data_IF_619518990573
#
_entry.id   IF_619518990573
#
_cell.length_a   1.000
_cell.length_b   1.000
_cell.length_c   1.000
_cell.angle_alpha   90.00
_cell.angle_beta   90.00
_cell.angle_gamma   90.00
#
_symmetry.space_group_name_H-M   'P 1'
#
loop_
_entity.id
_entity.type
_entity.pdbx_description
1 polymer ?
#
# COMPACT_ATOMS: atom_id res chain seq x y z
N UNK A 1 -36.72 19.63 6.04
CA UNK A 1 -35.78 19.94 6.28
C UNK A 1 -34.21 19.81 5.75
N UNK A 2 -33.78 19.67 4.84
CA UNK A 2 -33.10 18.76 4.33
C UNK A 2 -31.45 19.71 4.55
N UNK A 3 -30.96 19.05 5.32
CA UNK A 3 -29.41 19.60 5.38
C UNK A 3 -28.42 18.41 4.67
N UNK A 4 -28.33 18.45 3.26
CA UNK A 4 -28.04 18.11 2.36
C UNK A 4 -26.96 19.00 1.08
N UNK A 5 -26.48 19.70 1.48
CA UNK A 5 -25.43 20.20 0.78
C UNK A 5 -23.95 19.75 1.30
N UNK A 6 -23.65 19.25 0.60
CA UNK A 6 -22.30 18.54 -0.11
C UNK A 6 -21.86 17.92 -1.22
N UNK A 7 -22.61 17.68 -2.45
CA UNK A 7 -21.92 16.95 -3.75
C UNK A 7 -21.53 15.53 -3.50
N UNK A 8 -21.92 15.08 -2.60
CA UNK A 8 -21.65 13.83 -2.35
C UNK A 8 -20.19 13.39 -2.47
N UNK A 9 -19.30 14.29 -1.97
CA UNK A 9 -17.97 14.53 -1.14
C UNK A 9 -17.89 13.88 0.13
N UNK A 10 -16.53 13.56 0.34
CA UNK A 10 -15.89 13.03 1.83
C UNK A 10 -15.35 14.45 2.42
N UNK A 11 -14.72 15.25 1.36
CA UNK A 11 -14.22 16.39 2.54
C UNK A 11 -14.92 17.95 2.00
N UNK A 12 -14.83 18.22 3.34
CA UNK A 12 -15.40 19.48 3.30
C UNK A 12 -14.78 20.80 2.39
N UNK A 13 -13.61 21.10 2.31
CA UNK A 13 -12.67 20.91 1.14
C UNK A 13 -13.24 21.12 -0.35
N UNK A 14 -13.10 20.02 -0.67
CA UNK A 14 -13.48 19.08 -2.11
C UNK A 14 -14.77 19.79 -2.38
N UNK A 15 -16.14 19.57 -1.33
CA UNK A 15 -17.57 20.00 -1.49
C UNK A 15 -17.56 21.69 -1.59
N UNK A 16 -17.10 22.39 -0.38
CA UNK A 16 -16.54 24.26 -0.81
C UNK A 16 -16.46 24.57 -1.95
N UNK A 17 -15.39 23.67 -2.77
CA UNK A 17 -14.59 24.16 -4.06
C UNK A 17 -16.06 23.65 -5.26
N UNK A 18 -16.62 22.76 -4.93
CA UNK A 18 -17.37 22.55 -5.96
C UNK A 18 -18.43 23.38 -6.06
N UNK A 19 -19.12 23.69 -4.59
CA UNK A 19 -20.26 24.80 -4.71
C UNK A 19 -19.68 26.10 -5.33
N UNK A 20 -18.36 26.33 -4.89
CA UNK A 20 -17.94 27.54 -5.34
C UNK A 20 -17.68 28.22 -7.25
N UNK A 21 -17.65 26.50 -7.37
CA UNK A 21 -17.40 26.79 -8.83
C UNK A 21 -18.56 26.63 -9.83
N UNK A 22 -19.98 25.91 -9.13
CA UNK A 22 -21.43 26.03 -9.99
C UNK A 22 -21.98 27.27 -9.15
N UNK A 23 -21.57 28.32 -7.93
CA UNK A 23 -22.14 29.01 -8.02
C UNK A 23 -21.68 30.03 -8.67
N UNK A 24 -20.38 30.40 -9.46
CA UNK A 24 -20.03 31.21 -10.44
C UNK A 24 -20.34 30.90 -11.63
N UNK A 25 -21.18 30.12 -12.19
CA UNK A 25 -22.11 29.97 -13.21
C UNK A 25 -23.55 29.93 -12.99
N UNK A 26 -24.02 30.25 -11.96
CA UNK A 26 -25.43 30.20 -11.28
C UNK A 26 -26.09 31.14 -12.12
N UNK A 27 -27.33 31.05 -12.36
CA UNK A 27 -28.13 31.63 -13.56
C UNK A 27 -28.18 33.30 -12.66
N UNK A 28 -28.02 33.67 -11.62
CA UNK A 28 -28.86 35.10 -10.59
C UNK A 28 -27.44 35.73 -10.36
N UNK A 29 -26.02 34.64 -10.91
CA UNK A 29 -24.90 35.21 -10.65
C UNK A 29 -23.69 35.57 -11.60
N UNK A 30 -24.06 34.70 -12.32
CA UNK A 30 -23.37 35.07 -14.09
C UNK A 30 -23.75 36.37 -14.94
N UNK A 31 -22.75 36.59 -15.04
CA UNK A 31 -22.72 37.70 -16.18
C UNK A 31 -22.15 37.42 -16.88
N UNK A 32 -22.90 37.39 -18.40
CA UNK A 32 -21.69 37.49 -19.87
C UNK A 32 -20.89 38.36 -19.73
N UNK A 33 -21.14 39.74 -19.71
CA UNK A 33 -20.08 40.65 -20.01
C UNK A 33 -18.90 40.73 -18.89
N UNK A 34 -19.16 39.95 -17.52
CA UNK A 34 -17.86 39.36 -17.13
C UNK A 34 -17.30 37.72 -17.32
N UNK A 35 -17.51 37.47 -17.66
CA UNK A 35 -17.06 36.08 -18.34
C UNK A 35 -15.96 35.16 -18.09
N UNK A 36 -15.37 36.38 -18.46
CA UNK A 36 -13.53 36.47 -18.67
C UNK A 36 -13.37 36.17 -17.41
N UNK A 37 -13.89 36.89 -16.07
CA UNK A 37 -13.56 36.99 -14.80
C UNK A 37 -14.29 35.41 -13.74
N UNK A 38 -15.20 34.98 -14.34
CA UNK A 38 -15.94 34.04 -13.79
C UNK A 38 -15.36 32.42 -14.21
N UNK A 39 -14.68 32.51 -15.66
CA UNK A 39 -13.75 31.10 -16.28
C UNK A 39 -12.60 31.58 -15.09
N UNK A 40 -11.93 33.08 -15.24
CA UNK A 40 -10.59 33.21 -14.92
C UNK A 40 -10.43 32.45 -12.59
N UNK A 41 -11.27 32.75 -12.20
CA UNK A 41 -11.80 32.94 -11.24
C UNK A 41 -11.56 30.89 -10.90
N UNK A 42 -12.51 30.27 -12.31
CA UNK A 42 -12.49 29.11 -11.89
C UNK A 42 -11.01 28.34 -11.76
N UNK A 43 -11.21 28.70 -13.00
CA UNK A 43 -9.11 27.54 -13.46
C UNK A 43 -8.55 28.15 -12.15
N UNK A 44 -8.37 29.41 -11.74
CA UNK A 44 -7.67 29.52 -10.26
C UNK A 44 -8.04 28.56 -9.33
N UNK A 45 -9.45 28.25 -8.90
CA UNK A 45 -9.63 27.69 -7.82
C UNK A 45 -9.22 26.03 -7.98
N UNK A 46 -9.27 25.65 -9.54
CA UNK A 46 -9.19 24.00 -9.58
C UNK A 46 -7.82 24.29 -9.47
N UNK A 47 -6.79 25.19 -10.07
CA UNK A 47 -5.95 24.92 -9.87
C UNK A 47 -4.74 24.81 -8.80
N UNK A 48 -5.40 26.21 -7.64
CA UNK A 48 -5.11 26.10 -6.42
C UNK A 48 -5.37 25.05 -5.31
N UNK A 49 -6.58 24.34 -5.85
CA UNK A 49 -7.12 23.33 -5.18
C UNK A 49 -5.72 21.86 -5.27
N UNK A 50 -5.65 21.67 -6.69
CA UNK A 50 -4.72 20.80 -7.27
C UNK A 50 -3.49 20.93 -6.29
N UNK A 51 -2.81 21.87 -6.54
CA UNK A 51 -1.55 22.85 -5.86
C UNK A 51 -1.24 22.49 -4.72
N UNK A 52 -1.98 22.55 -3.66
CA UNK A 52 -2.52 22.35 -2.41
C UNK A 52 -2.37 21.35 -1.85
N UNK A 53 -3.10 20.22 -3.17
CA UNK A 53 -3.51 18.96 -2.49
C UNK A 53 -2.11 18.16 -2.90
N UNK A 54 -1.15 18.80 -3.93
CA UNK A 54 -0.14 17.95 -4.41
C UNK A 54 1.26 18.01 -3.31
N UNK A 55 0.93 19.61 -2.93
CA UNK A 55 2.10 19.91 -1.62
C UNK A 55 1.88 19.31 -0.59
N UNK A 56 0.66 18.98 0.14
CA UNK A 56 0.10 18.11 0.77
C UNK A 56 0.77 16.96 0.82
N UNK A 57 -0.14 16.07 0.06
CA UNK A 57 0.33 14.97 -0.38
C UNK A 57 1.99 14.75 -0.45
N UNK A 58 2.63 15.71 -0.80
CA UNK A 58 4.18 15.18 -1.01
C UNK A 58 4.91 15.53 0.20
N UNK A 59 4.53 16.29 1.46
CA UNK A 59 4.83 16.40 2.41
C UNK A 59 4.44 15.01 3.57
N UNK A 60 2.97 14.46 2.54
CA UNK A 60 2.56 13.78 4.09
C UNK A 60 3.68 12.50 3.41
N UNK A 61 4.31 12.12 2.55
CA UNK A 61 5.59 10.72 1.52
C UNK A 61 6.26 10.92 2.14
N UNK A 62 7.00 12.07 2.48
CA UNK A 62 7.89 12.56 3.06
C UNK A 62 8.04 12.17 4.71
N UNK A 63 7.02 12.59 5.27
CA UNK A 63 6.83 11.98 6.86
C UNK A 63 7.06 10.33 7.44
N UNK A 64 6.49 9.80 6.21
CA UNK A 64 6.59 8.51 5.85
C UNK A 64 8.14 8.16 5.58
N UNK A 65 8.88 8.55 5.30
CA UNK A 65 10.45 8.38 5.56
C UNK A 65 11.16 8.66 6.64
N UNK A 66 10.54 9.77 7.09
CA UNK A 66 11.47 10.23 9.15
C UNK A 66 10.99 9.37 9.67
N UNK A 67 12.05 9.50 10.83
CA UNK A 67 12.38 8.66 11.84
C UNK A 67 10.77 9.54 12.47
N UNK A 68 10.61 8.61 13.49
CA UNK A 68 9.10 8.91 14.39
C UNK A 68 9.41 9.93 15.20
N UNK A 69 10.64 11.03 15.24
CA UNK A 69 10.88 11.79 16.59
C UNK A 69 11.19 13.35 14.95
N UNK A 70 11.13 12.97 13.87
CA UNK A 70 11.36 13.76 13.19
C UNK A 70 9.99 14.27 12.50
N UNK A 71 9.02 13.46 12.52
CA UNK A 71 7.88 13.58 12.08
C UNK A 71 7.15 15.04 12.13
N UNK A 72 6.87 15.60 10.79
CA UNK A 72 6.29 16.70 10.79
C UNK A 72 5.24 17.22 12.06
N UNK A 73 4.67 18.76 13.13
CA UNK A 73 3.34 18.80 13.46
C UNK A 73 2.34 19.04 12.79
N UNK A 74 2.80 19.16 11.50
CA UNK A 74 1.64 19.66 10.70
C UNK A 74 0.39 18.69 10.37
N UNK A 75 -0.87 18.98 9.54
CA UNK A 75 -2.03 18.14 9.18
C UNK A 75 -1.95 17.08 8.28
N UNK A 76 -1.01 17.36 7.08
CA UNK A 76 -0.70 16.67 5.66
C UNK A 76 0.25 15.35 6.61
N UNK A 77 1.04 15.66 7.39
CA UNK A 77 2.51 15.06 7.43
C UNK A 77 1.63 13.56 8.50
N UNK A 78 0.08 14.11 9.42
CA UNK A 78 -0.38 12.97 10.24
C UNK A 78 -1.54 12.40 9.47
N UNK A 79 -1.97 12.61 7.72
CA UNK A 79 -2.81 11.73 7.43
C UNK A 79 -3.18 10.43 7.44
N UNK A 80 -4.68 10.07 8.25
CA UNK A 80 -4.33 8.22 8.37
C UNK A 80 -4.75 7.63 6.99
N UNK A 81 -4.83 6.46 7.27
CA UNK A 81 -5.41 5.97 5.95
C UNK A 81 -6.60 6.19 5.25
N UNK A 82 -7.92 6.21 6.27
CA UNK A 82 -8.94 6.65 5.53
C UNK A 82 -8.95 7.68 4.90
N UNK A 83 -8.33 8.94 5.65
CA UNK A 83 -8.20 10.29 4.84
C UNK A 83 -7.57 10.45 4.11
N UNK A 84 -6.28 9.71 3.65
CA UNK A 84 -6.08 9.09 2.01
C UNK A 84 -7.19 8.48 1.21
N UNK A 85 -7.77 7.61 1.80
CA UNK A 85 -8.80 6.89 1.10
C UNK A 85 -10.26 7.95 0.71
N UNK A 86 -10.68 8.97 1.70
CA UNK A 86 -11.24 10.11 1.35
C UNK A 86 -10.62 10.85 0.22
N UNK A 87 -9.32 11.10 0.22
CA UNK A 87 -8.79 11.97 -0.76
C UNK A 87 -8.68 11.58 -2.02
N UNK A 88 -8.46 10.00 -2.52
CA UNK A 88 -8.51 9.95 -3.55
C UNK A 88 -10.03 9.65 -4.56
N UNK A 89 -10.67 9.19 -3.37
CA UNK A 89 -12.03 9.85 -3.86
C UNK A 89 -12.88 10.83 -4.22
N UNK A 90 -12.95 11.70 -3.50
CA UNK A 90 -12.51 13.28 -3.72
C UNK A 90 -12.18 13.63 -4.88
N UNK A 91 -11.17 13.71 -5.31
CA UNK A 91 -10.41 14.00 -6.86
C UNK A 91 -10.52 13.12 -7.62
N UNK A 92 -11.45 11.86 -7.75
CA UNK A 92 -12.00 11.23 -8.71
C UNK A 92 -13.18 11.84 -9.28
N UNK A 93 -14.06 11.87 -8.00
CA UNK A 93 -15.30 12.35 -8.07
C UNK A 93 -15.05 13.95 -8.60
N UNK A 94 -14.24 14.77 -8.05
CA UNK A 94 -14.78 16.33 -8.57
C UNK A 94 -13.65 16.07 -10.08
N UNK A 95 -13.12 15.61 -10.37
CA UNK A 95 -12.48 15.56 -11.59
C UNK A 95 -13.77 14.94 -12.58
N UNK A 96 -14.24 14.11 -12.03
CA UNK A 96 -15.45 13.81 -13.12
C UNK A 96 -16.45 14.97 -13.21
N UNK A 97 -16.98 15.53 -11.94
CA UNK A 97 -18.17 16.46 -11.82
C UNK A 97 -17.70 17.83 -12.60
N UNK A 98 -16.41 17.64 -12.59
CA UNK A 98 -15.68 19.01 -13.47
C UNK A 98 -16.05 19.06 -15.28
N UNK A 99 -15.92 17.43 -15.47
CA UNK A 99 -16.15 17.04 -16.80
C UNK A 99 -17.21 16.94 -17.49
N UNK A 100 -18.42 16.69 -16.52
CA UNK A 100 -19.49 16.39 -16.84
C UNK A 100 -20.59 18.15 -16.06
N UNK A 101 -20.84 17.93 -14.95
CA UNK A 101 -22.18 18.86 -14.40
C UNK A 101 -21.39 20.47 -14.69
N UNK A 102 -20.32 20.57 -14.50
CA UNK A 102 -19.78 22.40 -14.49
C UNK A 102 -19.27 22.37 -16.06
N UNK A 103 -18.73 21.84 -16.90
CA UNK A 103 -18.98 21.75 -18.22
C UNK A 103 -20.05 22.21 -19.03
N UNK A 104 -21.18 21.31 -18.44
CA UNK A 104 -22.66 21.44 -18.80
C UNK A 104 -22.79 23.08 -18.66
N UNK A 105 -23.09 23.07 -17.38
CA UNK A 105 -23.09 24.65 -16.87
C UNK A 105 -22.85 25.69 -17.64
N UNK A 106 -21.28 25.60 -17.80
CA UNK A 106 -20.65 26.77 -18.43
C UNK A 106 -20.93 27.10 -20.25
N UNK A 107 -21.15 25.57 -20.51
CA UNK A 107 -21.79 25.46 -21.76
C UNK A 107 -23.11 26.48 -22.17
N UNK A 108 -24.08 25.97 -21.19
CA UNK A 108 -25.25 26.38 -21.23
C UNK A 108 -25.45 28.19 -20.93
N UNK A 109 -24.45 28.37 -19.51
CA UNK A 109 -24.38 29.84 -19.36
C UNK A 109 -24.18 30.69 -20.23
N UNK A 110 -23.03 30.38 -21.50
CA UNK A 110 -22.82 31.10 -21.95
C UNK A 110 -23.14 30.40 -23.71
N UNK A 111 -23.75 30.08 -23.76
CA UNK A 111 -24.82 29.82 -24.93
C UNK A 111 -24.92 31.63 -26.07
N UNK A 112 -24.80 31.68 -25.79
CA UNK A 112 -24.92 33.08 -26.55
C UNK A 112 -23.75 33.47 -26.83
N UNK A 113 -22.82 33.32 -26.33
CA UNK A 113 -21.05 33.45 -26.57
C UNK A 113 -20.84 33.10 -28.06
N UNK A 114 -19.61 33.74 -28.48
CA UNK A 114 -18.60 32.69 -29.22
C UNK A 114 -18.38 31.41 -29.40
N UNK A 115 -18.92 30.44 -30.43
CA UNK A 115 -18.63 28.91 -30.07
C UNK A 115 -17.47 28.23 -29.84
N UNK A 116 -16.44 29.33 -30.58
CA UNK A 116 -15.00 29.01 -30.49
C UNK A 116 -14.41 29.33 -28.73
N UNK A 117 -14.87 30.50 -28.29
CA UNK A 117 -14.19 30.68 -26.94
C UNK A 117 -15.16 29.96 -26.30
N UNK A 118 -15.96 29.45 -26.37
CA UNK A 118 -16.84 28.56 -25.16
C UNK A 118 -15.93 27.31 -25.29
N UNK A 119 -16.40 26.53 -26.35
CA UNK A 119 -15.17 25.48 -27.40
C UNK A 119 -13.60 25.04 -26.05
N UNK A 120 -13.28 26.50 -26.40
CA UNK A 120 -11.86 27.00 -25.48
C UNK A 120 -11.86 26.58 -23.53
N UNK A 121 -13.20 27.40 -23.24
CA UNK A 121 -13.28 27.46 -21.74
C UNK A 121 -13.44 25.92 -21.26
N UNK A 122 -14.91 25.29 -22.28
CA UNK A 122 -14.54 23.54 -21.75
C UNK A 122 -13.47 22.98 -22.17
N UNK A 123 -12.74 23.39 -23.01
CA UNK A 123 -11.22 22.94 -23.22
C UNK A 123 -10.27 22.66 -21.98
N UNK A 124 -10.18 24.31 -20.88
CA UNK A 124 -9.55 24.39 -20.20
C UNK A 124 -9.93 23.61 -18.59
N UNK A 125 -11.89 23.39 -18.69
CA UNK A 125 -12.02 22.33 -17.49
C UNK A 125 -11.41 21.39 -17.73
N UNK A 126 -11.63 20.56 -18.87
CA UNK A 126 -11.06 19.72 -18.98
C UNK A 126 -9.55 19.56 -18.57
N UNK A 127 -9.11 19.86 -19.04
CA UNK A 127 -7.28 20.07 -18.55
C UNK A 127 -7.40 20.21 -17.07
N UNK A 128 -7.88 21.00 -16.47
CA UNK A 128 -8.18 21.33 -14.94
C UNK A 128 -8.73 19.96 -14.71
N UNK A 129 -9.55 19.22 -15.45
CA UNK A 129 -10.09 18.19 -14.19
C UNK A 129 -8.94 17.16 -14.47
N UNK A 130 -8.25 17.16 -15.84
CA UNK A 130 -7.56 15.81 -16.14
C UNK A 130 -6.29 16.14 -14.58
N UNK A 131 -5.85 17.35 -14.48
CA UNK A 131 -4.48 17.63 -13.66
C UNK A 131 -5.18 17.50 -12.15
N UNK A 132 -6.42 17.33 -11.74
CA UNK A 132 -6.74 17.10 -10.66
C UNK A 132 -6.88 15.49 -10.72
N UNK A 133 -7.31 14.91 -11.50
CA UNK A 133 -7.30 13.45 -11.71
C UNK A 133 -6.12 12.79 -11.71
N UNK A 134 -4.98 13.57 -11.80
CA UNK A 134 -3.48 13.28 -11.93
C UNK A 134 -2.90 12.90 -10.46
N UNK A 135 -3.49 14.02 -9.05
CA UNK A 135 -3.35 13.81 -7.83
C UNK A 135 -3.28 12.21 -7.26
N UNK A 136 -4.61 11.33 -8.11
CA UNK A 136 -4.47 10.42 -7.72
C UNK A 136 -3.48 9.28 -7.44
N UNK A 137 -2.76 9.48 -8.70
CA UNK A 137 -1.47 8.81 -8.62
C UNK A 137 -0.73 8.83 -7.29
N UNK A 138 -0.46 10.11 -7.15
CA UNK A 138 -0.09 11.06 -5.83
C UNK A 138 -0.30 9.86 -4.72
N UNK A 139 -2.03 9.93 -4.55
CA UNK A 139 -2.09 9.54 -3.19
C UNK A 139 -2.20 7.82 -3.16
N UNK A 140 -2.21 7.03 -4.11
CA UNK A 140 -2.05 5.45 -4.62
C UNK A 140 -0.48 5.30 -3.61
N UNK A 141 0.42 6.54 -4.62
CA UNK A 141 1.64 5.80 -3.90
C UNK A 141 2.08 6.02 -2.75
N UNK A 142 1.55 6.63 -2.23
CA UNK A 142 1.15 7.35 -0.46
C UNK A 142 0.41 6.16 0.50
N UNK A 143 -0.70 6.28 -0.29
CA UNK A 143 -1.64 4.90 0.48
C UNK A 143 -1.37 4.15 0.49
N UNK A 144 -0.31 3.16 -0.42
CA UNK A 144 0.16 1.74 -1.08
C UNK A 144 1.41 1.46 -0.30
N UNK A 145 2.24 2.75 -0.10
CA UNK A 145 3.76 3.23 0.90
C UNK A 145 2.82 3.07 2.40
N UNK A 146 2.26 3.31 2.51
CA UNK A 146 1.94 3.64 4.41
C UNK A 146 1.22 1.57 4.56
N UNK A 147 0.54 1.69 3.64
CA UNK A 147 -0.15 0.17 3.93
C UNK A 147 0.82 -1.26 3.88
N UNK A 148 1.81 -0.77 3.16
CA UNK A 148 3.29 -1.43 2.70
C UNK A 148 4.27 -1.10 3.95
N UNK A 149 4.66 -0.60 4.54
CA UNK A 149 4.67 0.07 5.89
C UNK A 149 4.38 -1.28 7.01
N UNK A 150 2.77 -0.24 7.38
CA UNK A 150 2.23 -1.29 8.32
C UNK A 150 2.54 -2.97 8.19
N UNK A 151 2.52 -3.86 6.60
CA UNK A 151 2.54 -5.13 6.75
C UNK A 151 4.02 -5.31 7.06
N UNK A 152 5.34 -4.25 6.85
CA UNK A 152 6.46 -4.84 6.72
C UNK A 152 7.00 -4.61 8.42
N UNK A 153 5.79 -3.66 9.25
CA UNK A 153 6.28 -3.93 10.40
C UNK A 153 5.85 -4.87 11.60
N UNK A 154 5.12 -5.87 10.56
CA UNK A 154 5.23 -7.35 11.24
C UNK A 154 6.01 -8.15 11.19
N UNK A 155 6.93 -7.80 9.54
CA UNK A 155 8.19 -9.36 9.62
C UNK A 155 9.23 -8.52 10.56
N UNK A 156 8.83 -7.34 11.25
CA UNK A 156 10.14 -7.46 12.29
C UNK A 156 10.24 -8.86 13.57
N UNK A 157 8.89 -9.62 13.62
CA UNK A 157 8.82 -10.49 14.38
C UNK A 157 8.99 -11.79 13.47
N UNK A 158 9.54 -11.96 12.42
CA UNK A 158 10.87 -13.17 11.93
C UNK A 158 11.86 -13.25 12.64
N UNK A 159 12.72 -12.20 12.97
CA UNK A 159 13.96 -12.19 14.05
C UNK A 159 13.15 -12.64 15.22
N UNK A 160 12.15 -13.09 15.34
CA UNK A 160 11.82 -13.82 17.30
C UNK A 160 11.67 -15.38 17.08
N UNK A 161 11.80 -15.58 15.52
CA UNK A 161 11.84 -17.35 15.55
C UNK A 161 13.24 -17.88 16.08
N UNK A 162 14.65 -17.00 15.65
CA UNK A 162 15.61 -17.67 16.57
C UNK A 162 15.34 -17.65 18.01
N UNK A 163 15.08 -16.77 18.82
CA UNK A 163 14.43 -16.62 19.95
C UNK A 163 13.71 -17.75 20.61
N UNK A 164 12.86 -18.26 19.67
CA UNK A 164 12.31 -19.06 20.31
C UNK A 164 12.60 -20.69 20.14
N UNK A 165 13.60 -20.86 19.56
CA UNK A 165 14.35 -22.43 18.95
C UNK A 165 15.87 -22.52 19.90
N UNK A 166 16.33 -21.61 20.21
CA UNK A 166 17.67 -21.22 20.81
C UNK A 166 17.81 -21.57 21.79
N UNK A 167 18.51 -22.86 21.82
CA UNK A 167 18.39 -23.61 23.77
C UNK A 167 17.33 -23.21 24.12
N UNK A 168 15.87 -23.72 23.94
CA UNK A 168 14.70 -23.61 24.60
C UNK A 168 14.01 -24.86 24.43
N UNK A 169 14.64 -26.17 24.06
CA UNK A 169 14.34 -27.33 23.98
C UNK A 169 12.99 -27.85 23.43
N UNK A 170 12.59 -26.99 22.78
CA UNK A 170 10.74 -27.15 22.31
C UNK A 170 11.24 -28.17 20.78
N UNK A 171 9.72 -28.93 20.38
CA UNK A 171 9.36 -30.01 20.04
C UNK A 171 9.40 -28.75 18.21
N UNK A 172 10.43 -29.86 17.62
CA UNK A 172 9.40 -29.48 16.08
C UNK A 172 8.22 -28.85 15.62
N UNK A 173 8.43 -27.69 14.86
CA UNK A 173 6.82 -26.72 14.63
C UNK A 173 6.16 -27.75 13.92
N UNK A 174 5.28 -27.62 14.26
CA UNK A 174 3.56 -28.27 13.27
C UNK A 174 2.96 -27.15 13.09
N UNK A 175 3.06 -25.76 13.39
CA UNK A 175 1.94 -24.51 13.23
C UNK A 175 2.54 -23.69 12.54
N UNK A 176 2.54 -22.50 11.79
CA UNK A 176 2.73 -21.43 11.19
C UNK A 176 2.66 -20.51 12.81
N UNK A 177 3.47 -19.17 12.44
CA UNK A 177 3.76 -18.06 14.17
C UNK A 177 2.67 -17.37 13.82
N UNK A 178 2.43 -16.99 15.00
CA UNK A 178 1.19 -16.51 15.21
C UNK A 178 1.18 -15.15 14.22
N UNK A 179 2.52 -14.30 13.99
CA UNK A 179 2.64 -12.70 13.40
C UNK A 179 2.02 -13.08 12.44
N UNK A 180 2.42 -14.42 11.65
CA UNK A 180 1.93 -14.25 9.96
C UNK A 180 0.57 -13.89 9.98
N UNK A 181 -0.60 -14.26 10.40
CA UNK A 181 -1.84 -13.98 9.78
C UNK A 181 -2.20 -12.61 10.05
N UNK A 182 -1.25 -11.91 10.76
CA UNK A 182 -1.17 -10.38 10.58
C UNK A 182 -0.23 -9.49 9.72
N UNK A 183 0.40 -10.31 9.39
CA UNK A 183 1.36 -9.49 7.78
C UNK A 183 0.23 -9.04 6.92
N UNK A 184 -0.63 -9.19 6.54
CA UNK A 184 -1.42 -8.97 5.18
C UNK A 184 -2.94 -8.61 5.85
N UNK A 185 -2.99 -8.06 7.27
CA UNK A 185 -4.00 -7.74 7.52
C UNK A 185 -4.78 -6.47 7.16
N UNK A 186 -3.22 -5.56 7.04
CA UNK A 186 -3.76 -3.89 6.66
C UNK A 186 -3.80 -3.76 5.32
N UNK A 187 -3.79 -4.89 4.63
CA UNK A 187 -4.27 -4.70 2.93
C UNK A 187 -5.37 -5.50 3.00
N UNK A 188 -5.43 -6.54 3.64
CA UNK A 188 -7.40 -6.81 4.10
C UNK A 188 -8.09 -5.58 4.47
N UNK A 189 -8.19 -4.82 5.08
CA UNK A 189 -8.78 -3.92 5.76
C UNK A 189 -8.73 -2.90 5.16
N UNK A 190 -7.85 -2.11 4.04
CA UNK A 190 -7.97 -1.56 2.93
C UNK A 190 -8.78 -1.90 1.57
N UNK A 191 -8.77 -3.43 1.51
CA UNK A 191 -10.01 -4.11 0.33
C UNK A 191 -11.55 -4.23 0.86
N UNK A 192 -11.52 -3.57 2.59
CA UNK A 192 -12.84 -3.28 3.16
C UNK A 192 -13.64 -1.71 2.59
N UNK A 193 -12.95 -1.31 2.19
CA UNK A 193 -12.77 0.21 2.04
C UNK A 193 -13.23 1.04 1.16
N UNK A 194 -13.94 2.26 0.62
CA UNK A 194 -14.52 2.69 -0.38
C UNK A 194 -13.60 2.94 -1.67
N UNK A 195 -12.59 2.46 -1.67
CA UNK A 195 -11.51 2.29 -3.16
C UNK A 195 -11.87 2.32 -4.11
N UNK A 196 -11.95 2.55 -5.23
CA UNK A 196 -12.59 2.42 -6.70
C UNK A 196 -11.78 0.66 -7.12
N UNK A 197 -12.92 -0.25 -7.75
CA UNK A 197 -11.86 -1.91 -7.83
C UNK A 197 -10.50 -1.43 -8.52
N UNK A 198 -10.45 -1.05 -9.56
CA UNK A 198 -9.03 -0.80 -10.11
C UNK A 198 -8.05 0.07 -9.54
N UNK A 199 -8.01 0.79 -8.72
CA UNK A 199 -7.44 1.42 -7.85
C UNK A 199 -6.83 0.40 -6.23
N UNK A 200 -7.87 0.10 -6.27
CA UNK A 200 -8.11 -1.74 -5.08
C UNK A 200 -7.31 -2.27 -5.55
N UNK A 201 -7.29 -3.05 -7.02
CA UNK A 201 -6.49 -4.21 -7.75
C UNK A 201 -4.89 -3.67 -7.67
N UNK A 202 -4.42 -2.28 -8.29
CA UNK A 202 -3.38 -1.70 -8.36
C UNK A 202 -2.25 -1.50 -7.52
N UNK A 203 -3.15 -0.98 -6.08
CA UNK A 203 -2.79 -1.51 -4.51
C UNK A 203 -2.68 -2.77 -4.04
N UNK A 204 -3.30 -3.61 -3.91
CA UNK A 204 -3.00 -4.83 -3.43
C UNK A 204 -2.15 -5.45 -4.49
N UNK A 205 -2.31 -5.34 -5.75
CA UNK A 205 -0.72 -6.05 -6.10
C UNK A 205 0.65 -5.51 -6.17
N UNK A 206 0.45 -3.82 -6.15
CA UNK A 206 1.72 -2.81 -5.14
C UNK A 206 2.61 -3.82 -3.90
N UNK A 207 1.19 -4.06 -3.16
CA UNK A 207 1.86 -3.61 -1.80
C UNK A 207 2.51 -5.37 -1.52
N UNK A 208 1.65 -6.20 -2.01
CA UNK A 208 1.50 -7.64 -1.70
C UNK A 208 3.27 -8.09 -2.74
N UNK A 209 3.41 -7.42 -3.62
CA UNK A 209 4.80 -7.97 -4.46
C UNK A 209 6.02 -7.07 -3.79
N UNK A 210 5.70 -5.64 -3.09
CA UNK A 210 6.90 -4.99 -2.36
C UNK A 210 6.59 -5.87 -0.73
N UNK A 211 5.59 -6.18 -0.04
CA UNK A 211 5.75 -7.24 0.91
C UNK A 211 6.36 -8.31 1.03
N UNK A 212 6.38 -9.05 -0.28
CA UNK A 212 6.47 -10.59 -0.35
C UNK A 212 8.81 -10.05 -0.31
N UNK A 213 9.06 -9.28 -1.34
CA UNK A 213 10.03 -8.94 -1.54
C UNK A 213 11.22 -8.70 -0.39
N UNK A 214 9.88 -7.83 0.64
CA UNK A 214 10.68 -7.80 1.98
C UNK A 214 10.91 -9.05 2.63
N UNK A 215 9.87 -9.26 2.66
CA UNK A 215 9.98 -11.11 3.54
C UNK A 215 10.92 -11.67 3.05
N UNK A 216 11.11 -11.87 1.97
CA UNK A 216 12.42 -12.45 1.54
C UNK A 216 13.84 -12.15 2.07
N UNK A 217 14.28 -10.47 1.82
CA UNK A 217 15.08 -9.95 2.32
C UNK A 217 15.26 -10.41 3.67
N UNK A 218 13.99 -10.48 4.23
CA UNK A 218 14.49 -11.31 6.17
C UNK A 218 14.51 -12.29 6.28
N UNK A 219 14.19 -12.95 5.35
CA UNK A 219 14.40 -14.43 5.60
C UNK A 219 16.04 -15.07 5.33
N UNK A 220 16.54 -14.50 4.18
CA UNK A 220 17.55 -14.94 3.50
C UNK A 220 18.50 -14.31 4.48
N UNK A 221 18.55 -12.67 5.36
CA UNK A 221 19.04 -12.54 6.54
C UNK A 221 19.03 -13.92 7.82
N UNK A 222 17.75 -13.88 8.06
CA UNK A 222 17.75 -14.91 8.97
C UNK A 222 18.97 -16.14 9.03
N UNK A 223 18.26 -16.90 7.57
CA UNK A 223 18.70 -18.04 7.29
C UNK A 223 20.36 -17.79 7.34
N UNK A 224 20.89 -16.91 6.50
CA UNK A 224 22.34 -16.26 6.43
C UNK A 224 23.13 -16.36 7.87
N UNK A 225 21.84 -15.72 8.96
CA UNK A 225 22.62 -15.78 10.32
C UNK A 225 22.46 -17.36 11.19
N UNK A 226 21.38 -18.11 10.61
CA UNK A 226 21.53 -19.08 11.66
C UNK A 226 22.64 -20.14 11.28
N UNK A 227 23.19 -20.38 9.60
CA UNK A 227 24.23 -21.05 9.18
C UNK A 227 25.35 -21.12 9.60
N UNK A 228 25.63 -19.60 9.65
CA UNK A 228 26.75 -19.07 10.42
C UNK A 228 26.60 -19.09 12.15
N UNK A 229 26.00 -18.95 12.78
CA UNK A 229 25.56 -19.94 14.26
C UNK A 229 26.35 -21.26 14.32
N UNK A 230 25.59 -22.05 13.46
CA UNK A 230 25.61 -23.49 13.03
C UNK A 230 26.83 -23.78 12.41
N UNK A 231 27.66 -23.21 11.56
CA UNK A 231 28.81 -23.53 11.37
C UNK A 231 30.32 -23.35 12.44
N UNK A 232 29.56 -22.44 13.59
CA UNK A 232 30.72 -22.03 14.31
C UNK A 232 30.65 -23.08 15.66
N UNK A 233 29.45 -23.05 15.76
CA UNK A 233 29.20 -24.26 16.82
C UNK A 233 29.69 -25.60 16.31
N UNK A 234 29.26 -25.70 15.03
CA UNK A 234 29.80 -27.23 14.22
C UNK A 234 31.83 -27.08 14.53
N UNK A 235 32.52 -25.97 14.78
CA UNK A 235 33.81 -25.79 14.35
C UNK A 235 34.27 -25.97 15.84
N UNK A 236 33.69 -25.58 17.10
CA UNK A 236 33.53 -25.25 18.44
C UNK A 236 33.66 -26.59 19.11
N UNK A 237 32.73 -27.64 18.66
CA UNK A 237 32.21 -29.31 18.96
C UNK A 237 33.74 -30.13 18.37
N UNK A 238 33.96 -29.75 16.79
CA UNK A 238 35.07 -30.54 16.53
C UNK A 238 36.40 -30.12 17.19
N UNK A 239 36.61 -28.79 17.48
CA UNK A 239 37.60 -28.79 18.46
C UNK A 239 37.92 -29.36 19.90
N UNK A 240 36.63 -29.48 20.61
CA UNK A 240 36.10 -30.26 21.71
C UNK A 240 35.90 -31.54 21.70
N UNK A 241 36.13 -32.58 20.59
CA UNK A 241 35.87 -33.59 20.27
C UNK A 241 37.31 -34.31 19.84
N UNK A 242 38.47 -33.23 19.98
CA UNK A 242 39.78 -34.29 19.54
C UNK A 242 40.24 -34.43 20.99
N UNK A 243 40.00 -34.78 21.74
CA UNK A 243 40.13 -35.53 22.83
C UNK A 243 39.40 -36.94 23.44
N UNK A 244 38.13 -36.84 22.95
CA UNK A 244 37.69 -38.16 22.92
C UNK A 244 37.10 -38.93 21.54
N UNK A 245 36.70 -40.07 21.51
CA UNK A 245 37.06 -40.94 20.34
C UNK A 245 35.47 -40.96 20.09
N UNK A 246 35.19 -41.21 18.91
CA UNK A 246 33.94 -41.04 18.25
C UNK A 246 32.91 -42.67 18.94
N UNK A 247 31.79 -42.33 19.30
CA UNK A 247 30.57 -43.06 19.51
C UNK A 247 29.38 -42.46 18.48
N UNK A 248 29.41 -43.66 17.46
CA UNK A 248 28.41 -43.34 16.54
C UNK A 248 27.50 -44.57 17.16
N UNK A 249 26.34 -43.72 17.23
CA UNK A 249 24.90 -44.56 17.56
C UNK A 249 23.62 -43.85 18.05
N UNK A 250 24.04 -42.36 18.22
CA UNK A 250 22.32 -41.41 18.57
C UNK A 250 21.65 -40.92 16.73
N UNK A 251 20.73 -41.51 17.03
CA UNK A 251 19.54 -40.59 15.99
C UNK A 251 19.63 -39.39 16.69
N UNK A 252 20.59 -38.25 15.18
CA UNK A 252 20.51 -37.01 15.54
C UNK A 252 19.21 -36.33 15.60
N UNK A 253 19.18 -36.01 16.81
CA UNK A 253 18.06 -34.92 17.09
C UNK A 253 17.95 -33.60 16.59
N UNK A 254 17.17 -33.36 15.71
CA UNK A 254 16.68 -32.27 15.15
C UNK A 254 17.34 -30.64 15.55
N UNK A 255 18.13 -30.47 15.21
CA UNK A 255 19.32 -28.94 15.47
C UNK A 255 18.04 -28.19 15.56
N UNK A 256 18.30 -27.06 16.38
CA UNK A 256 17.68 -25.45 16.23
C UNK A 256 17.75 -25.38 14.87
N UNK A 257 18.42 -25.57 14.20
CA UNK A 257 18.89 -24.23 12.74
C UNK A 257 17.47 -25.27 11.62
N UNK A 258 17.60 -26.35 12.24
CA UNK A 258 16.76 -27.05 11.23
C UNK A 258 15.16 -27.06 12.28
N UNK A 259 14.48 -26.65 13.29
CA UNK A 259 13.72 -26.05 13.85
C UNK A 259 13.37 -24.51 13.40
N UNK A 260 14.52 -23.38 12.95
CA UNK A 260 14.00 -22.41 12.50
C UNK A 260 13.72 -22.24 10.88
N UNK A 261 14.47 -23.37 10.24
CA UNK A 261 14.05 -23.55 8.98
C UNK A 261 12.27 -23.80 8.62
N UNK A 262 12.58 -25.03 9.47
CA UNK A 262 11.02 -25.37 9.12
C UNK A 262 9.78 -24.37 10.05
N UNK A 263 10.16 -23.93 10.62
CA UNK A 263 9.40 -22.59 11.10
C UNK A 263 8.70 -21.64 10.38
N UNK A 264 9.87 -21.27 9.17
CA UNK A 264 10.21 -20.35 8.02
C UNK A 264 9.29 -20.86 7.27
N UNK A 265 9.49 -21.86 7.13
CA UNK A 265 8.87 -22.58 5.90
C UNK A 265 7.29 -22.73 5.94
N UNK A 266 7.25 -23.19 7.19
CA UNK A 266 5.83 -23.02 7.45
C UNK A 266 4.77 -21.16 7.03
N UNK A 267 5.42 -20.61 8.53
CA UNK A 267 5.31 -19.09 8.28
C UNK A 267 5.28 -19.03 6.73
N UNK A 268 5.88 -19.16 5.51
CA UNK A 268 5.61 -19.02 4.31
C UNK A 268 4.44 -19.59 3.94
N UNK A 269 4.37 -20.73 4.00
CA UNK A 269 3.16 -21.58 3.43
C UNK A 269 2.14 -20.53 4.00
N UNK A 270 1.69 -20.20 4.63
CA UNK A 270 0.59 -19.81 5.28
C UNK A 270 0.51 -17.92 4.88
N UNK A 271 1.78 -17.37 5.03
CA UNK A 271 1.65 -16.13 3.88
C UNK A 271 1.15 -16.12 2.64
N UNK A 272 1.60 -17.34 2.01
CA UNK A 272 0.69 -18.11 0.41
C UNK A 272 -0.18 -17.68 0.49
N UNK A 273 -1.40 -18.79 1.55
CA UNK A 273 -2.67 -18.86 1.68
C UNK A 273 -3.21 -17.41 1.91
N UNK A 274 -2.79 -16.69 2.65
CA UNK A 274 -3.41 -15.50 2.82
C UNK A 274 -3.21 -14.20 1.55
N UNK A 275 -2.27 -14.45 0.84
CA UNK A 275 -2.06 -13.82 -0.65
C UNK A 275 -3.13 -14.13 -1.36
N UNK A 276 -3.47 -15.42 -1.40
CA UNK A 276 -4.37 -16.26 -2.14
C UNK A 276 -5.67 -15.90 -1.70
N UNK A 277 -6.11 -15.76 -0.48
CA UNK A 277 -7.30 -15.33 -0.03
C UNK A 277 -7.81 -13.31 -0.18
N UNK A 278 -6.74 -13.31 -0.33
CA UNK A 278 -6.75 -11.51 -0.89
C UNK A 278 -7.12 -11.20 -2.28
N UNK A 279 -6.65 -12.45 -3.63
CA UNK A 279 -6.85 -12.57 -4.54
C UNK A 279 -5.64 -12.00 -5.41
N UNK A 280 -4.62 -12.50 -4.90
CA UNK A 280 -3.31 -12.37 -5.28
C UNK A 280 -3.30 -14.23 -6.27
N UNK A 281 -2.67 -13.77 -7.22
CA UNK A 281 -2.22 -15.30 -7.99
C UNK A 281 -0.59 -15.52 -8.02
N UNK A 282 -0.53 -16.45 -6.78
CA UNK A 282 0.54 -17.22 -6.93
C UNK A 282 1.66 -17.75 -7.82
N UNK A 283 0.97 -17.46 -9.04
CA UNK A 283 1.82 -18.12 -10.20
C UNK A 283 2.92 -17.48 -10.68
N UNK A 284 4.07 -18.06 -11.42
CA UNK A 284 5.40 -17.16 -11.62
C UNK A 284 5.46 -16.29 -12.19
N UNK A 285 4.53 -16.27 -13.07
CA UNK A 285 4.55 -14.95 -14.10
C UNK A 285 3.83 -13.53 -12.96
N UNK A 286 2.96 -14.21 -12.33
CA UNK A 286 2.11 -13.45 -11.84
C UNK A 286 2.86 -12.60 -10.00
N UNK A 287 3.17 -13.76 -9.65
CA UNK A 287 4.11 -13.02 -8.47
C UNK A 287 5.56 -13.58 -8.23
N UNK A 288 6.06 -13.57 -9.06
CA UNK A 288 8.00 -14.04 -9.22
C UNK A 288 8.60 -13.68 -7.71
N UNK A 289 8.19 -13.03 -6.99
CA UNK A 289 8.66 -12.41 -5.54
C UNK A 289 8.31 -13.88 -4.57
N UNK A 290 6.77 -14.11 -4.87
CA UNK A 290 6.37 -14.71 -3.86
C UNK A 290 7.58 -16.39 -4.17
N UNK A 291 7.59 -16.83 -5.42
CA UNK A 291 8.53 -18.32 -5.83
C UNK A 291 10.23 -17.34 -5.39
N UNK A 292 10.67 -16.39 -5.52
CA UNK A 292 12.02 -16.03 -4.88
C UNK A 292 11.98 -16.90 -3.42
N UNK A 293 11.17 -16.29 -2.37
CA UNK A 293 10.93 -16.25 -0.98
C UNK A 293 10.83 -18.05 -1.27
N UNK A 294 10.02 -18.25 -1.76
CA UNK A 294 9.11 -19.92 -1.71
C UNK A 294 11.00 -20.51 -1.80
N UNK A 295 11.76 -20.22 -2.80
CA UNK A 295 12.93 -20.95 -2.97
C UNK A 295 14.16 -20.82 -1.57
N UNK A 296 14.17 -19.77 -0.83
CA UNK A 296 14.86 -19.36 0.07
C UNK A 296 15.00 -19.97 1.00
N UNK A 297 13.34 -20.95 1.37
CA UNK A 297 12.30 -20.99 2.82
C UNK A 297 12.53 -22.52 2.46
N UNK A 298 12.00 -23.32 0.98
CA UNK A 298 11.34 -23.98 0.83
C UNK A 298 12.73 -25.38 1.17
N UNK A 299 12.64 -27.30 1.38
CA UNK A 299 13.63 -28.07 1.74
C UNK A 299 13.73 -28.40 0.06
N UNK A 300 15.20 -28.70 0.08
CA UNK A 300 15.88 -28.60 -1.60
C UNK A 300 15.03 -29.45 -2.47
N UNK A 301 14.26 -30.54 -1.88
CA UNK A 301 13.79 -31.33 -2.79
C UNK A 301 12.40 -30.29 -3.23
N UNK A 302 11.19 -29.11 -2.68
CA UNK A 302 10.40 -28.52 -2.72
C UNK A 302 10.51 -27.12 -3.24
N UNK A 303 11.95 -26.88 -3.88
CA UNK A 303 12.06 -25.74 -4.50
C UNK A 303 11.32 -25.25 -5.58
N UNK A 304 10.95 -26.52 -6.44
CA UNK A 304 11.07 -26.22 -7.88
C UNK A 304 9.20 -25.66 -8.29
N UNK A 305 8.46 -26.50 -7.16
CA UNK A 305 6.61 -26.19 -7.07
C UNK A 305 6.55 -25.63 -5.72
N UNK A 306 6.18 -24.71 -6.15
CA UNK A 306 4.79 -24.39 -4.81
C UNK A 306 3.64 -24.96 -4.17
N UNK A 307 3.96 -25.58 -3.04
CA UNK A 307 2.91 -26.62 -2.24
C UNK A 307 2.76 -26.29 -1.01
N UNK A 308 1.65 -25.59 -0.60
CA UNK A 308 1.06 -24.27 0.16
C UNK A 308 0.67 -25.63 1.33
N UNK A 309 0.61 -27.20 1.30
CA UNK A 309 0.19 -28.10 2.36
C UNK A 309 -1.73 -27.75 2.61
N UNK A 310 -1.72 -29.14 2.84
CA UNK A 310 -3.14 -28.62 3.88
C UNK A 310 -3.09 -27.67 4.77
N UNK A 311 -4.22 -26.96 4.99
CA UNK A 311 -4.39 -25.65 6.11
C UNK A 311 -4.85 -26.30 7.49
#
# INVERSE_FOLDING_TARGET
EEVGGGGGFNLSATGVLFDCLTRCFGDKVFLPSLANKFCRLSFQLISRYEVWLRAGLTRRREAGKADAAQQGKDFWSKLTTPELVMIVNDTKRLATKVKSDLRERVCKVMEGLDPELVGAVAGELEAGAKEVGGVASIVKDVLGGDVLQQCVDFLKHVRGITATYRMTNRPMPSRPSHYVSSVLRPLGELQKSSVSGDLMAELRDFVARKVTAKYDETAEDLLRTVQQTESSLKRLKERQTQGAGEVEGAAAKASDADKIRLQLFLDVQEYGRQLEKLGIDLGREATPEYHDLWRTVAPDGKKDEVDLGEG
#
